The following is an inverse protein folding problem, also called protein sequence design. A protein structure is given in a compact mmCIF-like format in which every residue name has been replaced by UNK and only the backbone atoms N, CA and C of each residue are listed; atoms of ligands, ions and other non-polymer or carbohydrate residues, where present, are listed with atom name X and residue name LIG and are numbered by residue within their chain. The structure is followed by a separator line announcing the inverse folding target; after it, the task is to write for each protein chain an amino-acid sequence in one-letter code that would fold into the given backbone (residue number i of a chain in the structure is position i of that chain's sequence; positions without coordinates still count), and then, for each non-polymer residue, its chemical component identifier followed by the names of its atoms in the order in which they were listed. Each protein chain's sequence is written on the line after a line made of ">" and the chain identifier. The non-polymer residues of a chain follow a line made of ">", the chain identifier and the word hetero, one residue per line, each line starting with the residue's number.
data_IF_851498571219
#
_entry.id   IF_851498571219
#
_cell.length_a   1.000
_cell.length_b   1.000
_cell.length_c   1.000
_cell.angle_alpha   90.00
_cell.angle_beta   90.00
_cell.angle_gamma   90.00
#
_symmetry.space_group_name_H-M   'P 1'
#
loop_
_entity.id
_entity.type
_entity.pdbx_description
1 polymer ?
#
# COMPACT_ATOMS: atom_id res chain seq x y z
N UNK A 1 -2.45 -73.35 23.07
CA UNK A 1 -1.26 -72.90 21.66
C UNK A 1 -1.13 -72.12 21.00
N UNK A 2 -0.32 -71.38 20.65
CA UNK A 2 0.73 -70.14 20.44
C UNK A 2 -0.40 -68.88 19.42
N UNK A 3 -0.57 -67.94 20.40
CA UNK A 3 -1.57 -66.92 19.59
C UNK A 3 -0.42 -65.93 19.82
N UNK A 4 0.61 -65.32 18.28
CA UNK A 4 1.21 -64.04 18.02
C UNK A 4 0.57 -63.32 17.96
N UNK A 5 1.01 -61.76 19.16
CA UNK A 5 0.94 -60.81 18.77
C UNK A 5 1.76 -59.99 17.68
N UNK A 6 1.37 -59.36 16.92
CA UNK A 6 1.92 -58.53 16.36
C UNK A 6 2.14 -57.56 16.67
N UNK A 7 2.67 -56.65 17.19
CA UNK A 7 3.41 -55.26 17.26
C UNK A 7 3.31 -54.57 16.16
N UNK A 8 2.66 -53.38 16.12
CA UNK A 8 2.14 -52.41 15.38
C UNK A 8 3.28 -50.90 15.71
N UNK A 9 4.04 -50.88 14.81
CA UNK A 9 5.19 -49.55 14.87
C UNK A 9 4.43 -48.78 14.23
N UNK A 10 3.71 -47.94 15.32
CA UNK A 10 3.44 -46.74 14.42
C UNK A 10 4.73 -45.37 14.56
N UNK A 11 5.09 -45.25 13.19
CA UNK A 11 6.25 -44.45 12.80
C UNK A 11 6.06 -42.85 13.24
N UNK A 12 7.27 -42.33 14.33
CA UNK A 12 6.71 -41.16 14.75
C UNK A 12 7.16 -40.34 14.27
N UNK A 13 7.38 -39.81 12.66
CA UNK A 13 7.70 -38.47 12.16
C UNK A 13 6.91 -37.68 11.49
N UNK A 14 5.37 -37.76 11.94
CA UNK A 14 4.44 -37.06 11.74
C UNK A 14 4.42 -35.61 13.06
N UNK A 15 5.15 -35.79 13.81
CA UNK A 15 4.85 -35.03 14.94
C UNK A 15 5.62 -33.50 15.04
N UNK A 16 6.71 -33.87 14.46
CA UNK A 16 7.40 -32.84 14.84
C UNK A 16 7.49 -31.68 13.54
N UNK A 17 6.80 -31.89 12.63
CA UNK A 17 6.30 -30.58 11.39
C UNK A 17 5.07 -29.74 12.49
N UNK A 18 4.34 -30.01 12.71
CA UNK A 18 3.13 -29.92 12.92
C UNK A 18 3.30 -28.95 14.53
N UNK A 19 4.31 -29.60 15.39
CA UNK A 19 4.36 -28.97 16.64
C UNK A 19 5.89 -27.83 16.11
N UNK A 20 6.43 -27.80 15.11
CA UNK A 20 7.15 -26.56 14.48
C UNK A 20 6.31 -25.53 14.37
N UNK A 21 5.21 -25.70 13.11
CA UNK A 21 4.71 -24.85 12.40
C UNK A 21 3.45 -24.07 13.83
N UNK A 22 3.30 -24.98 14.62
CA UNK A 22 2.13 -23.99 15.63
C UNK A 22 3.04 -23.95 16.91
N UNK A 23 4.46 -23.98 17.04
CA UNK A 23 5.28 -22.96 17.84
C UNK A 23 5.69 -21.81 17.15
N UNK A 24 5.62 -21.65 16.20
CA UNK A 24 5.96 -20.79 15.75
C UNK A 24 4.71 -19.75 15.19
N UNK A 25 3.70 -19.97 15.33
CA UNK A 25 2.27 -19.41 15.26
C UNK A 25 2.15 -18.80 17.09
N UNK A 26 2.14 -19.81 17.66
CA UNK A 26 2.28 -19.62 19.23
C UNK A 26 3.25 -18.20 19.93
N UNK A 27 4.48 -18.78 19.22
CA UNK A 27 5.67 -17.92 19.59
C UNK A 27 5.42 -16.27 19.48
N UNK A 28 4.94 -16.03 17.92
CA UNK A 28 4.87 -14.35 17.84
C UNK A 28 3.11 -14.34 18.90
N UNK A 29 2.33 -14.95 19.05
CA UNK A 29 0.68 -14.26 19.60
C UNK A 29 1.54 -14.16 21.34
N UNK A 30 2.46 -14.95 21.90
CA UNK A 30 2.83 -14.68 23.11
C UNK A 30 3.93 -13.81 23.43
N UNK A 31 5.23 -13.45 22.41
CA UNK A 31 5.74 -12.33 22.02
C UNK A 31 4.58 -10.49 21.99
N UNK A 32 3.58 -11.18 21.49
CA UNK A 32 2.65 -9.90 21.31
C UNK A 32 1.93 -9.72 22.33
N UNK A 33 1.28 -10.63 22.90
CA UNK A 33 0.29 -10.63 24.38
C UNK A 33 1.75 -9.81 25.97
N UNK A 34 3.12 -10.37 25.48
CA UNK A 34 3.55 -10.03 26.60
C UNK A 34 4.02 -8.07 26.21
N UNK A 35 4.08 -8.07 25.07
CA UNK A 35 4.52 -6.32 24.60
C UNK A 35 3.21 -5.55 25.16
N UNK A 36 2.18 -6.50 24.72
CA UNK A 36 0.57 -5.48 25.17
C UNK A 36 0.45 -5.81 26.52
N UNK A 37 0.79 -6.11 27.16
CA UNK A 37 0.90 -6.60 28.75
C UNK A 37 1.76 -5.69 29.46
N UNK A 38 3.50 -5.49 28.63
CA UNK A 38 4.20 -4.49 29.47
C UNK A 38 3.70 -3.00 29.61
N UNK A 39 3.24 -2.97 28.27
CA UNK A 39 2.40 -1.78 27.87
C UNK A 39 1.17 -1.19 28.76
N UNK A 40 0.15 -1.69 28.72
CA UNK A 40 -0.55 -1.69 29.88
C UNK A 40 -0.47 -1.35 31.40
N UNK A 41 0.84 -2.04 31.96
CA UNK A 41 1.23 -1.58 33.00
C UNK A 41 2.01 -0.39 33.13
N UNK A 42 3.26 -0.27 31.80
CA UNK A 42 3.51 1.38 32.15
C UNK A 42 2.13 2.53 31.88
N UNK A 43 1.65 2.44 31.51
CA UNK A 43 -0.15 3.09 31.11
C UNK A 43 -0.78 3.35 32.73
N UNK A 44 -0.79 2.02 33.31
CA UNK A 44 -1.34 1.84 34.35
C UNK A 44 -0.87 2.81 35.75
N UNK A 45 0.35 3.29 35.43
CA UNK A 45 1.14 4.10 36.51
C UNK A 45 0.92 5.42 36.70
N UNK A 46 0.72 5.75 35.82
CA UNK A 46 0.06 7.37 35.47
C UNK A 46 -1.42 7.70 36.13
N UNK A 47 -1.69 7.84 37.14
CA UNK A 47 -2.71 8.47 37.35
C UNK A 47 -3.78 9.35 36.83
N UNK A 48 -5.10 8.87 36.70
CA UNK A 48 -6.12 9.50 36.12
C UNK A 48 -6.12 11.31 36.26
N UNK A 49 -6.35 11.95 35.32
CA UNK A 49 -6.90 13.17 35.93
C UNK A 49 -8.19 13.85 36.00
N UNK A 50 -8.59 14.48 36.65
CA UNK A 50 -9.46 15.06 37.06
C UNK A 50 -10.03 16.37 36.43
N UNK A 51 -11.12 16.80 36.57
CA UNK A 51 -11.44 17.92 35.49
C UNK A 51 -11.23 19.25 35.87
N UNK A 52 -11.02 19.35 37.19
CA UNK A 52 -9.79 20.65 37.39
C UNK A 52 -8.15 21.02 36.81
N UNK A 53 -7.58 19.38 37.45
CA UNK A 53 -6.48 19.05 36.36
C UNK A 53 -6.09 19.45 35.13
N UNK A 54 -7.35 18.88 34.24
CA UNK A 54 -7.70 18.98 33.05
C UNK A 54 -7.58 20.64 32.26
N UNK A 55 -8.51 21.70 33.14
CA UNK A 55 -8.29 22.31 33.06
C UNK A 55 -6.65 23.67 33.18
N UNK A 56 -6.59 23.16 34.07
CA UNK A 56 -5.07 23.69 34.67
C UNK A 56 -3.65 23.16 33.61
N UNK A 57 -3.57 22.12 33.58
CA UNK A 57 -2.68 21.37 32.78
C UNK A 57 -2.93 22.30 31.02
N UNK A 58 -4.07 22.20 30.45
CA UNK A 58 -4.63 23.00 29.10
C UNK A 58 -4.29 24.69 29.61
N UNK A 59 -4.55 25.10 30.08
CA UNK A 59 -4.11 26.44 30.81
C UNK A 59 -2.82 26.79 30.59
N UNK A 60 -1.50 25.85 31.37
CA UNK A 60 -0.42 25.77 30.84
C UNK A 60 0.34 25.27 29.44
N UNK A 61 -0.35 24.77 28.84
CA UNK A 61 -0.10 23.92 27.44
C UNK A 61 -0.39 25.44 26.83
N UNK A 62 -1.53 25.98 27.18
CA UNK A 62 -1.67 27.48 25.95
C UNK A 62 -0.94 28.21 26.50
N UNK A 63 -0.62 28.65 27.27
CA UNK A 63 0.37 29.66 27.91
C UNK A 63 1.97 29.54 27.08
N UNK A 64 2.27 27.90 27.72
CA UNK A 64 3.83 27.51 26.40
C UNK A 64 3.88 28.33 24.96
N UNK A 65 2.44 27.89 24.45
CA UNK A 65 2.54 27.83 23.03
C UNK A 65 2.22 29.59 22.89
N UNK A 66 1.70 30.28 23.53
CA UNK A 66 1.47 31.59 23.33
C UNK A 66 3.20 32.30 23.71
N UNK A 67 3.87 31.69 24.33
CA UNK A 67 5.23 31.80 24.81
C UNK A 67 6.32 31.93 23.81
N UNK A 68 5.98 30.34 22.92
CA UNK A 68 6.66 30.21 21.57
C UNK A 68 6.68 30.94 20.73
N UNK A 69 5.24 31.79 20.16
CA UNK A 69 4.82 32.49 19.29
C UNK A 69 5.46 34.16 19.56
N UNK A 70 5.37 34.14 21.10
CA UNK A 70 6.27 35.36 21.43
C UNK A 70 7.27 35.66 21.06
N UNK A 71 8.11 34.34 21.69
CA UNK A 71 10.14 34.05 21.49
C UNK A 71 10.33 34.05 19.85
N UNK A 72 9.13 33.87 18.55
CA UNK A 72 9.34 33.58 17.12
C UNK A 72 9.43 34.93 17.12
N UNK A 73 8.49 36.48 17.20
CA UNK A 73 8.32 37.37 16.73
C UNK A 73 8.59 38.22 18.23
N UNK A 74 9.79 37.80 18.85
CA UNK A 74 10.43 38.98 19.94
C UNK A 74 10.74 39.81 19.45
N UNK A 75 12.06 40.35 18.34
CA UNK A 75 12.17 41.81 17.98
C UNK A 75 11.42 42.29 17.45
N UNK A 76 10.35 41.84 17.20
CA UNK A 76 8.81 42.80 16.45
C UNK A 76 8.40 42.96 17.31
N UNK A 77 7.76 42.71 18.88
CA UNK A 77 7.23 42.93 19.44
C UNK A 77 7.54 43.59 20.92
N UNK A 78 8.50 43.79 21.19
CA UNK A 78 9.11 44.49 22.10
C UNK A 78 8.57 43.68 23.86
N UNK A 79 8.15 42.95 23.84
CA UNK A 79 7.56 41.68 25.22
C UNK A 79 8.51 42.26 26.23
N UNK A 80 8.14 42.91 27.50
CA UNK A 80 8.20 42.70 28.68
C UNK A 80 8.89 41.93 29.14
N UNK A 81 8.20 40.62 29.11
CA UNK A 81 9.31 39.04 29.02
C UNK A 81 10.82 39.01 28.98
N UNK A 82 11.54 38.54 29.92
CA UNK A 82 12.79 37.95 29.36
C UNK A 82 12.73 36.75 28.73
N UNK A 83 13.66 36.70 27.28
CA UNK A 83 13.69 35.15 26.82
C UNK A 83 13.75 34.26 26.91
N UNK A 84 14.58 34.29 28.44
CA UNK A 84 14.46 33.06 29.13
C UNK A 84 13.48 32.78 29.98
N UNK A 85 12.84 33.84 30.44
CA UNK A 85 11.45 33.10 30.74
C UNK A 85 10.72 32.56 30.30
N UNK A 86 10.41 33.28 28.75
CA UNK A 86 9.28 32.97 27.56
C UNK A 86 9.97 30.92 27.62
N UNK A 87 11.27 30.89 27.47
CA UNK A 87 11.98 29.53 27.77
C UNK A 87 11.24 28.64 28.41
N UNK A 88 11.12 29.07 29.94
CA UNK A 88 10.74 28.49 30.51
C UNK A 88 9.28 27.84 30.75
N UNK A 89 8.50 28.94 30.59
CA UNK A 89 7.25 28.58 30.25
C UNK A 89 6.86 27.76 28.85
N UNK A 90 7.73 28.08 27.83
CA UNK A 90 7.76 26.95 26.89
C UNK A 90 7.73 25.69 27.33
N UNK A 91 8.72 25.35 28.00
CA UNK A 91 9.18 23.91 29.32
C UNK A 91 8.72 23.31 29.57
N UNK A 92 7.37 24.41 30.50
CA UNK A 92 6.76 23.86 31.38
C UNK A 92 5.29 23.64 30.94
N UNK A 93 4.92 24.18 29.54
CA UNK A 93 4.18 23.99 28.41
C UNK A 93 4.45 22.53 28.21
N UNK A 94 5.38 22.34 27.23
CA UNK A 94 6.01 21.00 26.97
C UNK A 94 5.51 20.09 27.95
N UNK A 95 6.35 20.09 29.26
CA UNK A 95 5.73 19.12 30.46
C UNK A 95 4.41 19.17 31.02
N UNK A 96 3.74 19.55 31.03
CA UNK A 96 2.43 19.48 31.13
C UNK A 96 1.40 18.80 29.84
N UNK A 97 1.91 18.62 28.62
CA UNK A 97 1.43 18.43 27.30
C UNK A 97 1.79 16.68 27.61
N UNK A 98 3.30 16.37 28.08
CA UNK A 98 3.39 14.80 28.44
C UNK A 98 2.66 14.04 29.51
N UNK A 99 2.38 15.19 30.52
CA UNK A 99 1.49 14.72 31.37
C UNK A 99 0.17 14.41 30.78
N UNK A 100 -0.65 15.45 30.15
CA UNK A 100 -2.01 15.44 29.82
C UNK A 100 -2.13 14.32 28.84
N UNK A 101 -0.71 13.61 28.02
CA UNK A 101 -1.36 12.78 27.07
C UNK A 101 -0.84 11.42 27.87
N UNK A 102 0.23 11.16 28.99
CA UNK A 102 0.38 9.76 29.17
C UNK A 102 -1.13 9.47 30.25
N UNK A 103 -1.24 10.86 31.11
CA UNK A 103 -2.87 10.48 31.89
C UNK A 103 -3.79 10.10 30.76
N UNK A 104 -3.85 10.31 29.57
CA UNK A 104 -5.10 9.70 28.95
C UNK A 104 -5.01 8.63 27.99
N UNK A 105 -3.77 7.76 27.95
CA UNK A 105 -3.06 6.75 27.24
C UNK A 105 -4.11 5.81 27.47
N UNK A 106 -4.71 5.13 28.47
CA UNK A 106 -5.44 4.36 28.88
C UNK A 106 -6.72 4.29 28.07
N UNK A 107 -7.81 5.95 27.60
CA UNK A 107 -8.44 5.98 27.23
C UNK A 107 -8.27 5.41 25.57
N UNK A 108 -6.95 5.72 25.00
CA UNK A 108 -7.06 4.83 23.77
C UNK A 108 -7.00 3.91 23.42
N UNK A 109 -6.20 2.97 25.09
CA UNK A 109 -6.71 1.69 24.75
C UNK A 109 -8.06 1.02 25.10
N UNK A 110 -8.89 1.94 25.68
CA UNK A 110 -10.39 1.32 25.76
C UNK A 110 -11.17 2.07 24.40
N UNK A 111 -10.80 2.59 23.18
CA UNK A 111 -11.16 2.76 21.78
C UNK A 111 -10.68 1.35 21.10
N UNK A 112 -9.29 1.38 21.12
CA UNK A 112 -8.38 0.57 19.71
C UNK A 112 -9.40 -0.56 20.49
N UNK A 113 -9.94 -0.99 21.77
CA UNK A 113 -10.25 -2.60 22.13
C UNK A 113 -11.42 -2.94 21.09
N UNK A 114 -12.36 -1.89 20.86
CA UNK A 114 -13.35 -1.63 20.00
C UNK A 114 -13.13 -2.39 18.37
N UNK A 115 -11.98 -2.83 17.68
CA UNK A 115 -11.64 -2.92 16.51
C UNK A 115 -10.82 -4.02 16.51
N UNK A 116 -11.54 -5.21 16.97
CA UNK A 116 -10.45 -6.93 16.77
C UNK A 116 -10.61 -7.04 15.64
N UNK A 117 -11.44 -6.70 14.78
CA UNK A 117 -11.05 -7.69 13.85
C UNK A 117 -10.67 -6.27 12.36
N UNK A 118 -9.79 -5.67 12.82
CA UNK A 118 -9.42 -4.24 11.99
C UNK A 118 -8.14 -4.80 10.73
N UNK A 119 -7.86 -6.29 10.81
CA UNK A 119 -6.54 -6.80 10.10
C UNK A 119 -5.39 -6.07 11.00
N UNK A 120 -4.94 -5.22 11.77
CA UNK A 120 -4.05 -4.47 11.94
C UNK A 120 -4.20 -5.20 13.73
N UNK A 121 -2.44 -5.30 14.02
CA UNK A 121 -2.53 -5.71 15.65
C UNK A 121 -3.06 -4.15 16.11
N UNK A 122 -3.37 -4.75 17.62
CA UNK A 122 -3.69 -3.91 18.58
C UNK A 122 -2.77 -2.93 19.02
N UNK A 123 -1.53 -3.07 18.98
CA UNK A 123 -0.44 -2.17 19.66
C UNK A 123 -0.17 -0.88 18.25
N UNK A 124 0.09 -1.22 16.90
CA UNK A 124 -0.50 -0.44 15.84
C UNK A 124 -1.74 0.62 15.85
N UNK A 125 -2.98 -0.22 16.18
CA UNK A 125 -3.89 0.45 16.58
C UNK A 125 -3.80 1.77 17.69
N UNK A 126 -3.12 1.18 18.38
CA UNK A 126 -2.73 1.80 19.75
C UNK A 126 -1.79 3.02 19.51
N UNK A 127 -0.90 2.90 18.59
CA UNK A 127 0.11 3.93 18.19
C UNK A 127 -1.00 4.79 17.21
N UNK A 128 -1.50 4.55 16.69
CA UNK A 128 -2.60 5.34 15.54
C UNK A 128 -3.46 6.22 16.48
N UNK A 129 -4.10 5.54 17.55
CA UNK A 129 -5.20 6.14 18.37
C UNK A 129 -4.31 7.44 19.53
N UNK A 130 -2.94 6.65 19.55
CA UNK A 130 -2.08 7.90 20.26
C UNK A 130 -1.84 9.31 19.27
N UNK A 131 -1.50 8.80 18.42
CA UNK A 131 -1.68 10.40 17.17
C UNK A 131 -2.56 10.64 16.98
N UNK A 132 -3.67 10.38 17.11
CA UNK A 132 -5.25 10.86 17.27
C UNK A 132 -5.29 12.06 18.95
N UNK A 133 -4.90 10.82 19.99
CA UNK A 133 -4.98 11.58 21.85
C UNK A 133 -4.20 13.34 20.89
N UNK A 134 -2.80 12.93 20.83
CA UNK A 134 -1.69 14.54 20.53
C UNK A 134 -2.53 15.61 19.89
N UNK A 135 -3.29 15.36 19.30
CA UNK A 135 -4.19 16.18 18.25
C UNK A 135 -5.35 16.56 18.44
N UNK A 136 -5.95 15.52 19.66
CA UNK A 136 -7.06 16.24 20.61
C UNK A 136 -6.34 16.97 21.58
N UNK A 137 -5.43 17.05 21.98
CA UNK A 137 -4.66 18.05 23.25
C UNK A 137 -4.35 19.11 22.92
N UNK A 138 -3.98 19.11 21.73
CA UNK A 138 -3.39 20.51 21.01
C UNK A 138 -4.26 21.50 20.73
N UNK A 139 -5.76 20.84 20.15
CA UNK A 139 -6.85 21.40 19.89
C UNK A 139 -7.98 20.90 20.72
N UNK A 140 -7.78 20.81 22.27
CA UNK A 140 -8.63 21.05 23.12
C UNK A 140 -8.85 22.36 23.49
N UNK A 141 -10.42 23.02 24.49
CA UNK A 141 -10.75 24.04 24.73
C UNK A 141 -11.30 23.85 25.75
N UNK A 142 -11.04 24.08 26.68
CA UNK A 142 -11.29 23.58 28.29
C UNK A 142 -12.54 24.78 28.60
N UNK A 143 -12.73 26.12 27.51
CA UNK A 143 -13.56 27.16 27.99
C UNK A 143 -15.11 26.80 27.35
N UNK A 144 -14.95 25.58 26.75
CA UNK A 144 -16.36 24.77 26.22
C UNK A 144 -17.19 24.08 27.15
N UNK A 145 -16.45 23.42 28.70
CA UNK A 145 -16.57 23.26 29.95
C UNK A 145 -17.52 21.54 29.68
N UNK A 146 -17.21 20.84 28.23
CA UNK A 146 -16.66 19.73 27.84
C UNK A 146 -15.41 18.87 28.82
N UNK A 147 -16.00 17.66 29.20
CA UNK A 147 -14.82 16.78 29.89
C UNK A 147 -13.83 16.43 28.37
N UNK A 148 -12.41 16.70 28.98
CA UNK A 148 -11.46 16.24 27.55
C UNK A 148 -11.55 14.72 26.68
N UNK A 149 -12.21 13.52 27.34
CA UNK A 149 -12.42 12.38 26.97
C UNK A 149 -13.75 12.18 25.97
N UNK A 150 -14.53 13.05 26.25
CA UNK A 150 -15.61 13.69 25.44
C UNK A 150 -15.39 14.21 23.36
N UNK A 151 -14.17 14.71 23.94
CA UNK A 151 -13.54 15.78 23.02
C UNK A 151 -12.33 14.51 22.07
N UNK A 152 -11.75 13.98 23.00
CA UNK A 152 -10.38 13.06 22.10
C UNK A 152 -11.04 11.83 21.74
N UNK A 153 -12.45 11.18 22.10
CA UNK A 153 -12.88 9.62 21.38
C UNK A 153 -13.18 10.47 20.25
N UNK A 154 -13.31 11.20 19.97
CA UNK A 154 -13.72 11.69 18.23
C UNK A 154 -12.49 11.33 17.45
N UNK A 155 -11.34 12.79 18.28
CA UNK A 155 -10.19 12.13 17.26
C UNK A 155 -8.82 10.77 17.41
N UNK A 156 -9.73 10.18 18.69
CA UNK A 156 -9.12 9.39 18.47
C UNK A 156 -9.15 7.99 17.51
N UNK A 157 -10.55 8.30 17.57
CA UNK A 157 -11.42 7.28 16.27
C UNK A 157 -11.43 7.37 15.24
N UNK A 158 -11.24 8.72 15.05
CA UNK A 158 -10.70 9.17 13.46
C UNK A 158 -9.45 8.55 12.97
N UNK A 159 -8.29 8.65 13.88
CA UNK A 159 -7.16 8.19 14.07
C UNK A 159 -6.57 6.78 13.27
N UNK A 160 -7.85 6.18 13.88
CA UNK A 160 -7.76 4.21 13.97
C UNK A 160 -8.53 3.66 12.98
N UNK A 161 -9.57 4.34 12.53
CA UNK A 161 -10.43 4.36 11.54
C UNK A 161 -9.86 4.71 10.39
N UNK A 162 -8.85 5.92 10.40
CA UNK A 162 -8.63 6.41 8.78
C UNK A 162 -6.98 5.53 8.87
N UNK A 163 -6.44 5.06 9.77
CA UNK A 163 -5.27 4.24 9.83
C UNK A 163 -5.81 2.66 9.24
N UNK A 164 -6.88 2.27 10.01
CA UNK A 164 -7.38 1.01 8.97
C UNK A 164 -7.73 0.72 7.77
N UNK A 165 -8.55 2.20 6.96
CA UNK A 165 -8.52 2.39 5.76
C UNK A 165 -7.01 2.31 4.87
N UNK A 166 -5.75 2.97 5.46
CA UNK A 166 -4.84 3.01 5.16
C UNK A 166 -3.99 2.17 5.09
N UNK A 167 -3.99 1.04 6.07
CA UNK A 167 -2.98 0.15 6.48
C UNK A 167 -3.33 -0.99 6.47
N UNK A 168 -5.03 -1.68 6.55
CA UNK A 168 -4.97 -3.33 7.12
C UNK A 168 -5.29 -3.94 5.85
N UNK A 169 -4.89 -3.05 4.24
CA UNK A 169 -4.96 -4.11 3.10
C UNK A 169 -3.57 -4.22 2.47
N UNK A 170 -3.36 -4.81 1.94
CA UNK A 170 -1.79 -5.35 0.98
C UNK A 170 -1.52 -4.31 -0.45
N UNK A 171 -3.05 -4.45 -1.27
CA UNK A 171 -3.29 -3.24 -2.16
C UNK A 171 -3.88 -2.14 -1.23
N UNK A 172 -3.63 -1.31 -1.78
CA UNK A 172 -4.08 -0.25 -0.41
C UNK A 172 -5.00 0.40 -1.42
N UNK A 173 -6.68 0.86 -0.77
CA UNK A 173 -7.86 1.37 -1.26
C UNK A 173 -7.91 2.43 -0.74
N UNK A 174 -8.59 4.08 -1.98
CA UNK A 174 -8.63 4.88 -1.44
C UNK A 174 -9.67 4.96 -0.45
N UNK A 175 -10.12 5.91 0.62
CA UNK A 175 -10.64 5.44 1.84
C UNK A 175 -12.20 5.97 1.54
N UNK A 176 -12.69 6.88 0.36
CA UNK A 176 -14.02 7.21 -0.50
C UNK A 176 -14.59 5.46 0.04
N UNK A 177 -13.78 4.26 -1.31
CA UNK A 177 -13.76 3.18 -1.83
C UNK A 177 -13.99 2.11 -0.54
N UNK A 178 -12.93 2.29 0.47
CA UNK A 178 -13.44 1.66 2.06
C UNK A 178 -14.69 2.07 2.86
N UNK A 179 -14.85 3.42 2.70
CA UNK A 179 -16.68 3.72 3.26
C UNK A 179 -17.65 3.44 2.27
N UNK A 180 -17.32 3.01 0.73
CA UNK A 180 -18.49 2.72 0.25
C UNK A 180 -18.08 1.36 -0.13
N UNK A 181 -17.30 0.70 0.18
CA UNK A 181 -17.56 -0.93 0.57
C UNK A 181 -18.00 -1.38 1.76
N UNK A 182 -17.99 -0.55 3.00
CA UNK A 182 -18.19 -0.54 4.14
C UNK A 182 -19.96 -0.37 4.65
N UNK A 183 -20.62 0.79 3.32
CA UNK A 183 -22.10 0.77 3.02
C UNK A 183 -22.72 -0.40 2.82
N UNK A 184 -22.29 -1.16 1.50
CA UNK A 184 -22.07 -1.75 0.66
C UNK A 184 -22.35 -3.78 2.01
N UNK A 185 -21.14 -3.47 2.62
CA UNK A 185 -20.84 -4.65 3.50
C UNK A 185 -22.21 -4.57 4.76
N UNK A 186 -22.65 -3.16 5.12
CA UNK A 186 -23.48 -3.20 6.17
C UNK A 186 -24.98 -3.78 5.52
N UNK A 187 -25.23 -3.13 4.17
CA UNK A 187 -26.42 -3.61 3.59
C UNK A 187 -26.65 -5.23 3.23
N UNK A 188 -25.27 -5.70 3.16
CA UNK A 188 -25.22 -7.35 2.68
C UNK A 188 -25.67 -8.25 4.16
N UNK A 189 -25.17 -7.34 5.30
CA UNK A 189 -25.55 -8.34 6.64
C UNK A 189 -26.46 -7.80 7.33
N UNK A 190 -27.65 -6.80 7.13
CA UNK A 190 -29.00 -6.55 7.30
C UNK A 190 -29.67 -7.32 6.29
N UNK A 191 -29.71 -7.42 4.71
CA UNK A 191 -30.30 -8.24 4.33
C UNK A 191 -30.25 -9.86 4.43
N UNK A 192 -29.23 -10.26 4.55
CA UNK A 192 -28.47 -11.78 5.33
C UNK A 192 -29.28 -11.91 6.35
N UNK A 193 -29.92 -11.13 7.29
CA UNK A 193 -30.67 -11.04 8.80
C UNK A 193 -31.52 -11.46 8.48
N UNK A 194 -32.24 -10.64 7.77
CA UNK A 194 -33.71 -10.38 7.62
C UNK A 194 -34.34 -11.47 6.70
N UNK A 195 -33.87 -12.03 5.57
CA UNK A 195 -34.26 -13.08 4.32
C UNK A 195 -33.68 -14.10 4.68
N UNK A 196 -32.18 -14.28 5.08
CA UNK A 196 -31.46 -15.63 5.18
C UNK A 196 -30.80 -16.19 4.15
N UNK A 197 -30.69 -15.08 2.78
CA UNK A 197 -30.21 -15.25 1.99
C UNK A 197 -29.22 -14.22 1.42
N UNK A 198 -27.85 -14.33 0.64
CA UNK A 198 -27.20 -13.22 0.24
C UNK A 198 -27.80 -12.62 -0.52
N UNK A 199 -27.95 -10.78 -0.35
CA UNK A 199 -28.18 -10.02 -1.62
C UNK A 199 -27.83 -10.00 -2.99
N UNK A 200 -28.22 -10.32 -4.18
CA UNK A 200 -28.22 -10.08 -5.40
C UNK A 200 -27.39 -7.95 -5.22
N UNK A 201 -26.29 -8.29 -6.34
CA UNK A 201 -25.77 -6.92 -6.66
C UNK A 201 -27.10 -5.64 -7.04
N UNK A 202 -28.09 -5.93 -7.61
CA UNK A 202 -29.21 -5.26 -7.83
C UNK A 202 -30.30 -4.83 -6.67
N UNK A 203 -30.36 -5.66 -5.61
CA UNK A 203 -31.11 -5.40 -4.35
C UNK A 203 -30.12 -4.30 -3.40
N UNK A 204 -28.33 -4.76 -3.54
CA UNK A 204 -27.64 -3.22 -3.10
C UNK A 204 -27.80 -2.22 -3.19
N UNK A 205 -27.79 -2.57 -5.00
CA UNK A 205 -27.72 -1.23 -5.42
C UNK A 205 -29.18 -0.29 -5.23
N UNK A 206 -30.06 -0.85 -5.30
CA UNK A 206 -31.35 -0.53 -4.98
C UNK A 206 -31.24 0.26 -3.68
N UNK A 207 -30.95 -0.34 -2.66
CA UNK A 207 -30.64 0.48 -1.24
C UNK A 207 -30.02 1.26 -0.66
N UNK A 208 -28.66 1.17 -1.62
CA UNK A 208 -27.52 2.28 -1.24
C UNK A 208 -27.86 3.74 -2.73
N UNK A 209 -29.21 3.28 -3.20
CA UNK A 209 -29.61 4.36 -4.92
C UNK A 209 -27.89 4.31 -5.60
N UNK A 210 -27.51 2.98 -6.00
CA UNK A 210 -26.24 2.86 -6.91
C UNK A 210 -26.94 2.46 -7.64
N UNK A 211 -25.75 2.09 -8.86
CA UNK A 211 -25.92 1.06 -9.88
C UNK A 211 -25.29 -0.45 -9.87
N UNK A 212 -26.11 -1.49 -10.16
CA UNK A 212 -25.33 -2.63 -10.08
C UNK A 212 -23.93 -2.83 -10.44
N UNK A 213 -23.64 -2.47 -11.44
CA UNK A 213 -22.60 -2.30 -12.28
C UNK A 213 -21.55 -1.97 -11.26
N UNK A 214 -21.52 -1.02 -10.93
CA UNK A 214 -21.02 -0.29 -9.30
C UNK A 214 -20.79 -1.07 -8.19
N UNK A 215 -21.68 -1.72 -7.82
CA UNK A 215 -21.39 -2.27 -6.54
C UNK A 215 -20.68 -3.43 -6.91
N UNK A 216 -21.13 -4.45 -8.23
CA UNK A 216 -19.69 -5.70 -8.74
C UNK A 216 -18.32 -4.44 -9.12
N UNK A 217 -18.02 -3.40 -9.42
CA UNK A 217 -17.03 -2.58 -9.35
C UNK A 217 -15.60 -2.98 -7.99
N UNK A 218 -16.81 -2.15 -7.01
CA UNK A 218 -16.40 -1.98 -5.63
C UNK A 218 -16.33 -3.19 -4.88
N UNK A 219 -17.06 -4.52 -5.09
CA UNK A 219 -16.69 -5.68 -4.63
C UNK A 219 -15.58 -6.50 -5.42
N UNK A 220 -15.31 -6.68 -6.46
CA UNK A 220 -13.85 -7.04 -7.15
C UNK A 220 -12.73 -6.34 -6.70
N UNK A 221 -12.51 -4.82 -6.76
CA UNK A 221 -11.36 -4.20 -6.29
C UNK A 221 -11.15 -4.42 -4.80
N UNK A 222 -12.10 -4.97 -4.26
CA UNK A 222 -12.02 -5.06 -2.57
C UNK A 222 -11.77 -6.92 -2.42
N UNK A 223 -11.52 -7.36 -3.43
CA UNK A 223 -10.81 -9.00 -2.99
C UNK A 223 -9.33 -9.05 -2.58
N UNK A 224 -9.10 -9.62 -1.58
CA UNK A 224 -8.01 -9.57 -0.75
C UNK A 224 -6.88 -10.55 -1.77
N UNK A 225 -5.69 -10.21 -1.89
CA UNK A 225 -4.66 -11.03 -2.59
C UNK A 225 -4.34 -12.58 -2.00
N UNK A 226 -3.69 -13.33 -2.77
CA UNK A 226 -4.21 -15.00 -2.55
C UNK A 226 -2.28 -15.23 -2.57
N UNK A 227 -2.05 -16.22 -1.46
CA UNK A 227 -0.64 -16.52 -1.42
C UNK A 227 -0.37 -17.18 -2.37
N UNK A 228 0.79 -16.42 -2.85
CA UNK A 228 1.39 -18.02 -3.89
C UNK A 228 1.85 -18.68 -3.23
N UNK A 229 2.61 -18.64 -2.20
CA UNK A 229 3.01 -19.85 -1.06
C UNK A 229 2.16 -20.86 -0.80
N UNK A 230 1.06 -20.22 -1.08
CA UNK A 230 -0.70 -21.35 -0.24
C UNK A 230 -0.25 -22.78 -0.94
N UNK A 231 -0.17 -23.65 -0.09
CA UNK A 231 -0.15 -25.07 -0.35
C UNK A 231 -1.46 -25.41 -1.52
N UNK A 232 -1.41 -26.05 -2.18
CA UNK A 232 -3.19 -26.73 -3.15
C UNK A 232 -3.18 -27.75 -2.87
N UNK A 233 -2.21 -29.04 -2.56
CA UNK A 233 -2.39 -30.24 -1.61
C UNK A 233 -2.28 -29.97 -0.22
N UNK A 234 -2.99 -31.17 0.00
CA UNK A 234 -2.88 -32.39 1.54
C UNK A 234 -1.40 -32.11 1.97
N UNK A 235 -0.54 -32.61 1.01
CA UNK A 235 0.74 -33.03 1.52
C UNK A 235 1.90 -31.68 1.38
N UNK A 236 1.02 -31.00 1.25
CA UNK A 236 2.29 -29.54 0.85
C UNK A 236 3.53 -28.91 0.10
N UNK A 237 3.30 -30.13 -1.10
CA UNK A 237 4.84 -30.10 -1.69
C UNK A 237 4.35 -29.09 -2.85
N UNK A 238 3.04 -28.91 -3.27
CA UNK A 238 2.96 -28.10 -4.30
C UNK A 238 2.20 -26.56 -4.05
N UNK A 239 2.51 -25.46 -4.54
CA UNK A 239 2.63 -24.18 -4.09
C UNK A 239 1.55 -23.67 -5.20
N UNK A 240 0.96 -23.04 -5.23
CA UNK A 240 0.22 -22.02 -5.76
C UNK A 240 0.58 -21.59 -6.81
N UNK A 241 1.72 -21.13 -6.66
CA UNK A 241 2.61 -20.22 -7.80
C UNK A 241 2.90 -20.99 -8.54
N UNK A 242 3.57 -22.96 -8.23
CA UNK A 242 3.96 -23.50 -9.10
C UNK A 242 2.97 -23.90 -10.50
N UNK A 243 1.59 -23.60 -10.03
CA UNK A 243 0.62 -23.77 -10.75
C UNK A 243 0.07 -22.21 -12.34
N UNK A 244 0.84 -21.55 -11.80
CA UNK A 244 0.82 -20.36 -12.75
C UNK A 244 2.01 -20.29 -13.97
N UNK A 245 1.47 -20.11 -14.86
CA UNK A 245 1.94 -20.18 -15.99
C UNK A 245 2.79 -18.67 -16.16
N UNK A 246 4.26 -18.68 -16.46
CA UNK A 246 4.73 -17.11 -17.04
C UNK A 246 4.16 -16.64 -18.59
N UNK A 247 2.76 -16.67 -18.55
CA UNK A 247 3.08 -15.31 -19.61
C UNK A 247 3.64 -14.70 -20.43
N UNK A 248 5.30 -14.13 -19.25
CA UNK A 248 5.73 -12.94 -19.84
C UNK A 248 7.65 -13.75 -20.60
N UNK A 249 7.52 -15.50 -20.52
CA UNK A 249 8.41 -16.06 -20.79
C UNK A 249 8.69 -15.78 -22.60
N UNK A 250 9.69 -15.96 -23.18
CA UNK A 250 9.34 -15.94 -24.30
C UNK A 250 9.85 -17.19 -24.95
N UNK A 251 9.07 -18.07 -26.25
CA UNK A 251 9.26 -19.07 -26.21
C UNK A 251 10.78 -19.24 -27.32
N UNK A 252 11.24 -19.82 -26.83
CA UNK A 252 12.90 -20.38 -27.55
C UNK A 252 12.72 -20.20 -29.13
N UNK A 253 11.52 -20.91 -29.90
CA UNK A 253 11.34 -21.02 -30.97
C UNK A 253 10.84 -19.32 -31.58
N UNK A 254 10.10 -18.57 -30.60
CA UNK A 254 10.02 -16.95 -31.01
C UNK A 254 11.34 -16.27 -31.41
N UNK A 255 12.04 -16.66 -30.11
CA UNK A 255 13.40 -16.09 -29.76
C UNK A 255 14.36 -16.13 -31.64
N UNK A 256 14.51 -17.83 -31.78
CA UNK A 256 14.96 -18.15 -32.80
C UNK A 256 14.53 -17.62 -34.49
N UNK A 257 13.00 -17.56 -34.00
CA UNK A 257 12.28 -16.40 -35.41
C UNK A 257 12.70 -15.42 -35.40
N UNK A 258 12.84 -14.53 -34.50
CA UNK A 258 13.24 -13.32 -34.33
C UNK A 258 14.31 -12.98 -34.80
N UNK A 259 15.17 -13.58 -34.55
CA UNK A 259 16.89 -13.42 -34.85
C UNK A 259 17.47 -14.27 -36.14
N UNK A 260 16.53 -15.15 -36.79
CA UNK A 260 16.41 -15.01 -38.22
C UNK A 260 15.73 -14.05 -39.30
N UNK A 261 14.70 -13.55 -38.68
CA UNK A 261 14.19 -12.26 -39.45
C UNK A 261 14.95 -11.41 -39.47
N UNK A 262 15.85 -10.88 -37.91
CA UNK A 262 16.85 -9.93 -38.14
C UNK A 262 17.88 -10.08 -39.13
N UNK A 263 18.41 -11.65 -39.12
CA UNK A 263 19.72 -12.04 -40.38
C UNK A 263 19.10 -11.58 -41.58
N UNK A 264 17.97 -12.10 -42.25
CA UNK A 264 17.54 -12.06 -43.41
C UNK A 264 17.34 -10.13 -43.98
N UNK A 265 17.06 -9.53 -42.22
CA UNK A 265 16.31 -8.20 -42.64
C UNK A 265 17.67 -7.25 -42.90
N UNK A 266 19.60 -7.87 -42.19
CA UNK A 266 20.09 -7.05 -42.71
C UNK A 266 21.04 -7.48 -44.07
N UNK A 267 20.21 -8.87 -44.59
CA UNK A 267 21.00 -9.07 -45.74
C UNK A 267 20.09 -8.63 -46.92
N UNK A 268 18.92 -8.09 -46.36
CA UNK A 268 17.76 -7.55 -47.66
C UNK A 268 18.47 -5.67 -47.39
N UNK A 269 18.81 -5.50 -46.40
CA UNK A 269 19.38 -4.28 -46.63
C UNK A 269 20.98 -4.13 -47.16
N UNK A 270 21.59 -5.53 -46.79
CA UNK A 270 22.93 -4.95 -47.56
C UNK A 270 22.57 -5.14 -49.22
N UNK A 271 21.92 -5.55 -49.69
CA UNK A 271 21.70 -5.64 -50.88
C UNK A 271 21.15 -4.06 -51.65
N UNK A 272 21.11 -3.48 -51.25
CA UNK A 272 20.72 -1.97 -50.90
C UNK A 272 21.54 -1.29 -51.62
N UNK A 273 22.18 0.22 -52.13
CA UNK A 273 23.22 0.91 -52.23
C UNK A 273 23.59 1.29 -51.02
N UNK A 274 25.32 1.25 -50.47
CA UNK A 274 25.96 1.53 -49.24
C UNK A 274 25.60 2.68 -48.71
N UNK A 275 25.36 3.67 -49.42
CA UNK A 275 24.84 4.97 -49.05
C UNK A 275 23.44 5.00 -48.15
N UNK A 276 22.39 4.36 -48.99
CA UNK A 276 20.97 4.01 -48.46
C UNK A 276 21.12 3.60 -47.85
N UNK A 277 21.32 1.95 -47.90
CA UNK A 277 21.46 1.35 -46.17
C UNK A 277 21.41 1.91 -45.22
N UNK A 278 23.04 2.56 -44.94
CA UNK A 278 23.66 3.35 -44.04
C UNK A 278 22.11 4.74 -43.69
N UNK A 279 22.09 5.20 -44.06
CA UNK A 279 20.59 5.89 -44.35
C UNK A 279 19.78 5.37 -43.50
N UNK A 280 19.42 4.17 -44.02
CA UNK A 280 18.29 3.17 -43.55
C UNK A 280 18.37 2.57 -42.08
N UNK A 281 19.82 1.94 -41.91
CA UNK A 281 20.27 1.94 -40.55
C UNK A 281 20.22 2.98 -39.40
N UNK A 282 20.58 3.73 -39.95
CA UNK A 282 20.51 5.03 -39.13
C UNK A 282 19.22 5.75 -38.68
N UNK A 283 18.25 5.94 -39.44
CA UNK A 283 16.79 5.85 -39.54
C UNK A 283 16.04 5.27 -38.82
N UNK A 284 16.30 4.15 -38.77
CA UNK A 284 15.18 3.31 -37.63
C UNK A 284 16.44 2.32 -36.54
N UNK A 285 17.44 2.97 -36.58
CA UNK A 285 18.50 2.40 -35.78
C UNK A 285 18.72 0.81 -34.98
N UNK A 286 19.34 0.14 -36.17
CA UNK A 286 19.30 -1.37 -36.50
C UNK A 286 20.58 -1.69 -36.25
N UNK A 287 21.81 -0.71 -35.88
CA UNK A 287 23.00 -1.23 -35.61
C UNK A 287 23.13 -0.80 -34.45
N UNK A 288 22.22 0.58 -33.67
CA UNK A 288 22.85 1.20 -32.55
C UNK A 288 21.96 1.23 -31.50
N UNK A 289 20.21 0.71 -32.32
CA UNK A 289 18.96 0.31 -31.04
C UNK A 289 18.35 2.11 -31.07
N UNK A 290 18.96 3.19 -31.60
CA UNK A 290 18.82 4.33 -31.76
C UNK A 290 18.12 4.91 -32.54
N UNK A 291 16.78 5.56 -32.83
CA UNK A 291 15.91 5.67 -34.27
C UNK A 291 16.69 7.44 -33.79
N UNK A 292 16.86 7.81 -35.34
CA UNK A 292 17.30 8.72 -35.70
C UNK A 292 16.16 9.76 -36.39
N UNK A 293 15.87 11.10 -36.43
CA UNK A 293 15.11 11.92 -37.14
C UNK A 293 16.09 12.39 -38.89
N UNK A 294 14.75 12.80 -39.06
CA UNK A 294 15.32 12.59 -40.95
C UNK A 294 16.02 13.77 -40.73
N UNK A 295 15.87 14.77 -39.63
CA UNK A 295 16.82 16.11 -39.94
C UNK A 295 18.45 15.57 -39.53
N UNK A 296 18.77 14.87 -38.00
CA UNK A 296 19.76 14.09 -37.93
C UNK A 296 20.61 13.38 -38.88
N UNK A 297 19.75 12.32 -39.68
CA UNK A 297 20.27 11.85 -40.44
C UNK A 297 20.65 12.43 -41.60
N UNK A 298 19.97 13.85 -42.14
CA UNK A 298 20.42 14.84 -43.07
C UNK A 298 21.99 15.95 -43.08
N UNK A 299 22.07 15.88 -41.63
CA UNK A 299 23.30 16.32 -40.87
C UNK A 299 24.55 15.34 -41.20
N UNK A 300 24.65 14.37 -40.44
CA UNK A 300 25.41 13.63 -40.79
C UNK A 300 25.59 12.99 -42.69
N UNK A 301 24.82 12.64 -43.07
CA UNK A 301 25.09 12.98 -44.61
C UNK A 301 25.28 13.89 -45.37
N UNK A 302 24.89 15.06 -45.20
CA UNK A 302 25.38 16.48 -45.35
C UNK A 302 23.91 16.43 -46.86
N UNK A 303 22.87 16.13 -46.60
CA UNK A 303 21.79 15.86 -47.39
C UNK A 303 20.32 17.11 -46.24
N UNK A 304 19.80 17.42 -47.51
CA UNK A 304 18.34 17.88 -46.86
C UNK A 304 17.88 17.10 -46.17
N UNK A 305 16.88 17.56 -45.29
CA UNK A 305 15.59 16.89 -44.65
C UNK A 305 14.96 15.92 -45.61
N UNK A 306 14.55 16.68 -46.91
CA UNK A 306 13.31 16.32 -47.65
C UNK A 306 14.22 15.38 -49.00
N UNK A 307 15.68 15.46 -48.81
CA UNK A 307 15.76 14.85 -49.91
C UNK A 307 16.48 13.22 -49.28
N UNK A 308 16.56 13.38 -48.10
CA UNK A 308 16.91 11.78 -46.66
C UNK A 308 15.10 11.14 -46.93
N UNK A 309 14.46 12.11 -46.95
CA UNK A 309 12.56 11.49 -47.03
C UNK A 309 12.66 10.80 -48.60
N UNK A 310 12.69 11.29 -49.26
CA UNK A 310 12.69 10.77 -51.08
C UNK A 310 13.42 9.53 -51.28
N UNK A 311 14.79 9.51 -49.94
CA UNK A 311 15.69 8.22 -50.27
C UNK A 311 15.50 7.26 -49.74
N UNK A 312 14.86 7.25 -48.46
CA UNK A 312 13.91 6.57 -47.34
C UNK A 312 12.45 5.95 -48.08
N UNK A 313 11.45 6.66 -48.72
CA UNK A 313 10.45 6.18 -49.51
C UNK A 313 11.03 5.18 -50.56
N UNK A 314 11.95 5.79 -51.39
CA UNK A 314 12.59 4.97 -52.20
C UNK A 314 13.38 3.59 -51.78
N UNK A 315 14.06 3.61 -51.40
CA UNK A 315 14.65 2.77 -50.20
C UNK A 315 13.86 1.57 -49.88
N UNK A 316 12.64 1.83 -49.26
CA UNK A 316 11.50 1.17 -48.45
C UNK A 316 10.90 0.22 -49.57
N UNK A 317 10.45 1.10 -51.03
CA UNK A 317 9.81 0.56 -51.97
C UNK A 317 10.78 -0.69 -52.95
N UNK A 318 12.31 -0.27 -52.37
CA UNK A 318 13.22 -0.96 -53.42
C UNK A 318 13.40 -2.65 -52.44
N UNK A 319 13.17 -2.65 -50.88
CA UNK A 319 13.49 -3.61 -49.87
C UNK A 319 11.69 -4.72 -50.18
N UNK A 320 10.39 -3.71 -50.26
CA UNK A 320 9.39 -4.57 -50.38
C UNK A 320 9.77 -5.27 -51.62
N UNK A 321 10.05 -4.83 -52.79
CA UNK A 321 10.62 -5.77 -54.11
C UNK A 321 11.18 -6.67 -53.64
N UNK A 322 12.51 -6.56 -52.89
CA UNK A 322 13.39 -7.77 -52.55
C UNK A 322 12.88 -8.84 -51.94
N UNK A 323 11.96 -8.37 -50.84
CA UNK A 323 11.23 -9.17 -49.89
C UNK A 323 10.30 -10.06 -50.40
N UNK A 324 9.89 -9.50 -51.73
CA UNK A 324 8.73 -10.12 -52.09
C UNK A 324 9.18 -11.38 -53.37
N UNK A 325 10.60 -11.07 -53.50
CA UNK A 325 11.27 -11.87 -54.45
C UNK A 325 12.28 -12.88 -53.98
N UNK A 326 12.37 -12.79 -52.13
CA UNK A 326 13.27 -13.57 -51.16
C UNK A 326 11.71 -14.67 -50.98
N UNK A 327 10.45 -14.00 -50.65
CA UNK A 327 9.98 -14.75 -49.97
C UNK A 327 9.42 -14.23 -48.63
N UNK A 328 10.32 -13.49 -48.11
CA UNK A 328 10.44 -12.40 -46.88
C UNK A 328 9.31 -12.09 -46.45
N UNK A 329 7.94 -12.89 -45.96
CA UNK A 329 6.76 -12.16 -45.43
C UNK A 329 7.41 -11.54 -44.08
N UNK A 330 7.11 -10.42 -44.21
CA UNK A 330 6.86 -9.70 -42.87
C UNK A 330 5.19 -9.78 -42.23
N UNK A 331 5.44 -10.11 -41.17
CA UNK A 331 4.06 -10.62 -40.41
C UNK A 331 3.38 -9.22 -39.72
N UNK A 332 2.30 -9.60 -40.38
CA UNK A 332 1.64 -8.54 -40.45
C UNK A 332 1.11 -7.98 -39.17
#
# INVERSE_FOLDING_TARGET
>A
MATRAVARRKSATGETADAATSVRANGGELADRDLVGMYLDEIARTPLLDAAKEVELSQTIEAGVFARQVLEGYEETGADATREELKALIAEGERAKDVFIRSNLRLVVAVARRYPRSGLPLLDLIQEGNAGLVRAVEKFDYRKGFKFSTYATWWIRQAITRSIADQSRTIRLPVHLVEELGRIRRVQREFNREHGREPEPAEIAAELGSTPERVVDVLDWARDPVSLNMSVDDEGETQFGDLLEDTSAVSPEQSVMTLLRSEELDDLIGRLDPRTASIIKMRYGIDDGRERTLTEVGKEHGLTRERIRQIEKHALLELKKLARDTGFEAAA
#
